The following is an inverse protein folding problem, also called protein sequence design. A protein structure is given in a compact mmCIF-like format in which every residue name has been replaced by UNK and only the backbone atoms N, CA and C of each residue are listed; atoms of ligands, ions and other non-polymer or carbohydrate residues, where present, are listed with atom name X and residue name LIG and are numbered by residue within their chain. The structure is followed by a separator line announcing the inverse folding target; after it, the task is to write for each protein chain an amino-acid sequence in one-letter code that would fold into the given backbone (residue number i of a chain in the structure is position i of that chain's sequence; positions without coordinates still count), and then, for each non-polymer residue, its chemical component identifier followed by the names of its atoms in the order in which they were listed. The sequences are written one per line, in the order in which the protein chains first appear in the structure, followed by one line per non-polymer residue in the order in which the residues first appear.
data_IF_392677595913
#
_entry.id   IF_392677595913
#
_cell.length_a   1.000
_cell.length_b   1.000
_cell.length_c   1.000
_cell.angle_alpha   90.00
_cell.angle_beta   90.00
_cell.angle_gamma   90.00
#
_symmetry.space_group_name_H-M   'P 1'
#
loop_
_entity.id
_entity.type
_entity.pdbx_description
1 polymer ?
#
# COMPACT_ATOMS: atom_id res chain seq x y z
N UNK A 1 12.27 3.66 -6.78
CA UNK A 1 11.80 5.26 -5.81
C UNK A 1 12.16 4.13 -3.76
N UNK A 2 10.96 3.15 -3.78
CA UNK A 2 11.34 2.49 -2.71
C UNK A 2 12.16 1.98 -2.46
N UNK A 3 12.60 1.50 -3.13
CA UNK A 3 13.91 -0.31 -2.77
C UNK A 3 15.48 1.43 -3.14
N UNK A 4 14.59 2.61 -3.20
CA UNK A 4 16.66 3.56 -3.45
C UNK A 4 16.53 3.69 -1.41
N UNK A 5 15.62 3.80 -1.24
CA UNK A 5 15.58 4.04 0.58
C UNK A 5 15.81 2.75 1.39
N UNK A 6 15.75 1.32 0.61
CA UNK A 6 15.81 0.13 1.40
C UNK A 6 17.28 -0.16 1.39
N UNK A 7 18.30 0.42 0.60
CA UNK A 7 19.70 -0.09 0.13
C UNK A 7 20.35 -0.26 1.25
N UNK A 8 21.36 -0.71 2.05
CA UNK A 8 22.12 -1.41 3.09
C UNK A 8 23.16 0.19 3.27
N UNK A 9 23.34 0.68 2.03
CA UNK A 9 24.64 1.36 1.81
C UNK A 9 23.97 2.82 2.68
N UNK A 10 22.27 3.13 2.45
CA UNK A 10 21.99 4.38 3.43
C UNK A 10 21.72 4.51 5.19
N UNK A 11 21.60 3.32 5.42
CA UNK A 11 21.88 2.67 6.82
C UNK A 11 23.19 2.71 7.29
N UNK A 12 24.03 2.77 6.52
CA UNK A 12 25.79 2.47 7.11
C UNK A 12 26.31 4.15 6.66
N UNK A 13 25.71 4.64 5.66
CA UNK A 13 26.48 5.98 5.53
C UNK A 13 25.63 7.60 6.04
N UNK A 14 24.48 7.48 5.88
CA UNK A 14 23.95 8.65 6.79
C UNK A 14 23.92 8.34 8.00
N UNK A 15 24.40 7.87 9.00
CA UNK A 15 24.38 7.99 10.48
C UNK A 15 25.94 8.53 10.83
N UNK A 16 27.03 8.61 9.52
CA UNK A 16 28.06 8.98 9.38
C UNK A 16 28.30 10.62 9.42
N UNK A 17 26.81 10.98 9.17
CA UNK A 17 26.23 12.42 9.06
C UNK A 17 26.29 13.17 10.49
N UNK A 18 26.09 12.34 11.44
CA UNK A 18 25.40 13.13 12.68
C UNK A 18 26.42 12.79 13.71
N UNK A 19 26.66 13.49 15.13
CA UNK A 19 27.72 13.09 16.31
C UNK A 19 27.64 11.46 16.40
N UNK A 20 28.35 10.91 17.08
CA UNK A 20 28.90 9.45 17.69
C UNK A 20 28.34 9.04 18.22
N UNK A 21 27.86 9.95 19.27
CA UNK A 21 26.63 10.17 20.72
C UNK A 21 25.34 9.09 19.82
N UNK A 22 24.68 10.01 18.82
CA UNK A 22 23.79 9.95 18.44
C UNK A 22 22.89 8.72 16.89
N UNK A 23 24.06 8.41 16.83
CA UNK A 23 24.31 6.98 15.63
C UNK A 23 23.99 5.81 15.48
N UNK A 24 23.47 5.55 16.93
CA UNK A 24 23.01 4.40 17.20
C UNK A 24 21.76 4.18 16.97
N UNK A 25 21.47 5.24 17.69
CA UNK A 25 19.92 5.29 17.37
C UNK A 25 19.49 5.69 16.30
N UNK A 26 19.93 6.88 15.45
CA UNK A 26 19.97 7.12 14.05
C UNK A 26 19.56 5.52 13.13
N UNK A 27 20.62 5.01 13.13
CA UNK A 27 20.41 3.58 12.79
C UNK A 27 19.57 2.29 12.85
N UNK A 28 19.15 2.56 13.95
CA UNK A 28 17.75 1.88 14.69
C UNK A 28 16.78 2.12 13.87
N UNK A 29 16.54 3.83 13.86
CA UNK A 29 15.19 4.72 13.19
C UNK A 29 15.41 4.47 11.45
N UNK A 30 16.86 3.93 11.25
CA UNK A 30 16.66 3.87 9.65
C UNK A 30 16.14 2.27 9.19
N UNK A 31 16.78 1.37 10.09
CA UNK A 31 16.58 0.26 10.20
C UNK A 31 14.85 -0.82 10.00
N UNK A 32 14.93 0.24 11.13
CA UNK A 32 13.42 0.12 11.55
C UNK A 32 11.84 0.83 10.16
N UNK A 33 12.83 2.10 9.64
CA UNK A 33 11.82 2.18 8.73
C UNK A 33 12.07 1.47 7.38
N UNK A 34 13.03 1.28 6.71
CA UNK A 34 13.39 -0.02 5.73
C UNK A 34 12.55 -0.47 6.25
N UNK A 35 12.27 -1.37 7.06
CA UNK A 35 12.17 -3.04 7.16
C UNK A 35 10.42 -2.49 7.39
N UNK A 36 9.96 -1.30 7.66
CA UNK A 36 8.28 -1.21 7.66
C UNK A 36 8.12 -1.13 6.12
N UNK A 37 9.03 0.23 5.21
CA UNK A 37 8.84 0.64 3.45
C UNK A 37 8.98 -1.17 2.73
N UNK A 38 9.93 -1.86 3.44
CA UNK A 38 9.80 -3.13 2.51
C UNK A 38 8.44 -3.58 2.69
N UNK A 39 7.98 -4.02 3.83
CA UNK A 39 7.15 -4.76 4.17
C UNK A 39 5.32 -3.87 3.74
N UNK A 40 5.51 -3.31 3.52
CA UNK A 40 4.63 -2.05 2.68
C UNK A 40 4.38 -2.82 1.28
N UNK A 41 5.78 -2.52 0.43
CA UNK A 41 6.27 -3.12 -0.72
C UNK A 41 5.51 -4.53 -1.15
N UNK A 42 6.09 -5.28 -0.13
CA UNK A 42 5.94 -6.50 -0.68
C UNK A 42 3.95 -6.73 -0.40
N UNK A 43 3.37 -6.37 0.73
CA UNK A 43 2.12 -6.35 1.02
C UNK A 43 1.56 -5.92 -0.48
N UNK A 44 2.07 -5.22 -1.05
CA UNK A 44 1.18 -4.23 -1.92
C UNK A 44 1.27 -5.04 -2.92
N UNK A 45 2.98 -5.91 -3.66
CA UNK A 45 2.88 -6.71 -4.48
C UNK A 45 1.64 -7.69 -4.58
N UNK A 46 2.09 -8.21 -3.35
CA UNK A 46 0.91 -9.52 -3.24
C UNK A 46 -0.44 -9.08 -3.47
N UNK A 47 -0.35 -7.70 -2.79
CA UNK A 47 -1.92 -7.59 -3.19
C UNK A 47 -2.14 -7.70 -4.12
N UNK A 48 -2.39 -7.05 -4.84
CA UNK A 48 -1.76 -6.60 -6.74
C UNK A 48 -1.94 -8.06 -7.29
N UNK A 49 -1.14 -8.72 -7.08
CA UNK A 49 -0.85 -10.19 -7.90
C UNK A 49 -2.45 -10.66 -7.57
N UNK A 50 -2.63 -10.82 -6.40
CA UNK A 50 -4.34 -11.45 -6.11
C UNK A 50 -5.11 -10.92 -6.56
N UNK A 51 -5.21 -9.46 -7.03
CA UNK A 51 -6.51 -8.86 -7.50
C UNK A 51 -6.09 -9.59 -8.97
N UNK A 52 -4.84 -9.54 -9.69
CA UNK A 52 -4.95 -9.08 -11.16
C UNK A 52 -4.84 -11.00 -11.67
N UNK A 53 -4.37 -11.78 -10.72
CA UNK A 53 -4.66 -13.25 -10.79
C UNK A 53 -6.40 -13.77 -10.51
N UNK A 54 -7.08 -13.08 -9.62
CA UNK A 54 -8.89 -13.27 -9.51
C UNK A 54 -9.44 -12.53 -10.42
N UNK A 55 -9.03 -11.52 -11.31
CA UNK A 55 -9.30 -11.25 -12.59
C UNK A 55 -9.19 -11.90 -13.58
N UNK A 56 -8.46 -12.71 -13.97
CA UNK A 56 -7.63 -13.30 -14.93
C UNK A 56 -8.93 -14.48 -15.29
N UNK A 57 -9.19 -15.07 -13.68
CA UNK A 57 -9.95 -16.17 -13.83
C UNK A 57 -11.49 -15.61 -14.00
N UNK A 58 -11.72 -14.61 -13.53
CA UNK A 58 -13.24 -13.79 -13.30
C UNK A 58 -13.51 -13.57 -15.26
N UNK A 59 -12.55 -12.85 -15.73
CA UNK A 59 -12.63 -12.27 -17.08
C UNK A 59 -12.66 -13.37 -18.17
N UNK A 60 -12.20 -14.43 -17.96
CA UNK A 60 -11.85 -15.71 -18.80
C UNK A 60 -12.94 -16.18 -19.10
N UNK A 61 -13.61 -16.13 -17.94
CA UNK A 61 -15.25 -16.20 -18.18
C UNK A 61 -16.65 -15.75 -18.57
N UNK A 62 -16.25 -14.69 -18.29
CA UNK A 62 -17.09 -13.76 -18.50
C UNK A 62 -16.47 -12.53 -19.75
N UNK A 63 -15.59 -12.11 -20.11
CA UNK A 63 -15.32 -11.39 -21.21
C UNK A 63 -14.07 -12.16 -21.78
N UNK A 64 -13.68 -12.92 -22.01
CA UNK A 64 -12.47 -13.70 -22.40
C UNK A 64 -11.53 -12.63 -23.49
N UNK A 65 -12.04 -11.94 -24.42
CA UNK A 65 -11.49 -10.68 -25.16
C UNK A 65 -10.84 -9.97 -24.41
N UNK A 66 -10.83 -9.83 -23.25
CA UNK A 66 -10.57 -8.50 -22.70
C UNK A 66 -9.96 -9.11 -21.05
N UNK A 67 -9.54 -10.35 -21.03
CA UNK A 67 -8.98 -11.02 -19.74
C UNK A 67 -7.73 -10.56 -19.69
N UNK A 68 -6.73 -10.32 -20.55
CA UNK A 68 -5.45 -9.59 -20.05
C UNK A 68 -5.46 -7.80 -20.10
N UNK A 69 -5.87 -7.92 -20.70
CA UNK A 69 -6.45 -6.24 -20.22
C UNK A 69 -6.96 -5.59 -18.93
N UNK A 70 -7.83 -6.55 -18.89
CA UNK A 70 -8.58 -6.05 -17.34
C UNK A 70 -8.11 -6.69 -16.40
N UNK A 71 -7.37 -7.86 -16.18
CA UNK A 71 -6.71 -8.47 -15.23
C UNK A 71 -5.11 -7.64 -14.84
N UNK A 72 -4.62 -6.99 -16.40
CA UNK A 72 -3.12 -6.51 -15.81
C UNK A 72 -3.87 -4.94 -15.60
N UNK A 73 -4.65 -4.35 -16.22
CA UNK A 73 -5.18 -3.15 -15.26
C UNK A 73 -5.29 -3.35 -13.49
N UNK A 74 -6.19 -4.25 -13.46
CA UNK A 74 -6.17 -4.51 -11.67
C UNK A 74 -5.34 -4.62 -11.14
N UNK A 75 -4.27 -5.60 -11.80
CA UNK A 75 -2.76 -5.49 -11.11
C UNK A 75 -2.04 -4.43 -11.46
N UNK A 76 -2.15 -3.86 -12.13
CA UNK A 76 -1.43 -2.36 -12.06
C UNK A 76 -1.89 -1.28 -11.40
N UNK A 77 -2.62 -1.12 -11.36
CA UNK A 77 -4.19 -0.06 -10.63
C UNK A 77 -3.83 -0.25 -9.07
N UNK A 78 -3.47 -2.01 -8.34
CA UNK A 78 -3.93 -1.74 -7.25
C UNK A 78 -2.26 -1.87 -6.77
N UNK A 79 -1.32 -0.86 -7.17
CA UNK A 79 -0.44 -0.31 -6.46
C UNK A 79 -0.24 0.94 -6.17
N UNK A 80 -1.66 1.64 -6.36
CA UNK A 80 -2.18 2.60 -5.49
C UNK A 80 -3.30 2.21 -4.56
N UNK A 81 -3.23 1.95 -2.99
CA UNK A 81 -4.01 1.83 -2.39
C UNK A 81 -5.54 2.71 -1.78
N UNK A 82 -6.59 2.19 -1.97
CA UNK A 82 -7.91 2.76 -2.60
C UNK A 82 -8.19 3.25 -3.67
N UNK A 83 -7.40 3.88 -4.32
CA UNK A 83 -7.31 5.27 -5.34
C UNK A 83 -7.57 4.51 -6.83
N UNK A 84 -6.29 3.27 -6.81
CA UNK A 84 -6.24 2.32 -7.67
C UNK A 84 -7.34 1.56 -7.99
N UNK A 85 -7.89 0.62 -7.06
CA UNK A 85 -9.27 0.35 -7.11
C UNK A 85 -10.79 1.07 -7.45
N UNK A 86 -10.72 2.58 -7.15
CA UNK A 86 -11.84 3.80 -8.00
C UNK A 86 -11.50 3.77 -9.39
N UNK A 87 -10.22 3.65 -10.03
CA UNK A 87 -9.44 3.73 -11.17
C UNK A 87 -9.97 3.18 -12.08
N UNK A 88 -9.60 1.68 -11.59
CA UNK A 88 -9.71 0.69 -11.97
C UNK A 88 -11.48 -0.01 -12.09
N UNK A 89 -12.19 0.23 -11.49
CA UNK A 89 -13.66 -0.01 -11.45
C UNK A 89 -14.30 1.00 -12.69
N UNK A 90 -13.46 1.90 -13.14
CA UNK A 90 -14.37 2.67 -14.31
C UNK A 90 -14.51 2.14 -16.05
N UNK A 91 -13.13 1.25 -16.22
CA UNK A 91 -13.48 0.34 -17.34
C UNK A 91 -13.93 -0.83 -17.19
N UNK A 92 -14.09 -1.61 -15.80
CA UNK A 92 -15.17 -2.52 -15.91
C UNK A 92 -16.22 -2.77 -15.74
N UNK A 93 -16.93 -1.46 -15.58
CA UNK A 93 -18.30 -1.30 -14.94
C UNK A 93 -18.71 -0.88 -16.92
N UNK A 94 -17.79 -0.21 -17.38
CA UNK A 94 -18.17 -0.11 -18.78
C UNK A 94 -18.52 -1.21 -19.51
N UNK A 95 -17.36 -1.78 -19.54
CA UNK A 95 -17.29 -3.18 -20.43
C UNK A 95 -18.11 -4.40 -20.02
N UNK A 96 -18.59 -4.41 -19.03
CA UNK A 96 -19.61 -5.12 -17.69
C UNK A 96 -20.82 -4.87 -18.86
N UNK A 97 -21.11 -3.46 -18.69
CA UNK A 97 -22.43 -3.28 -19.15
C UNK A 97 -23.24 -3.99 -20.33
N UNK A 98 -21.79 -3.95 -21.08
CA UNK A 98 -22.69 -5.04 -22.62
C UNK A 98 -22.61 -6.52 -22.32
N UNK A 99 -22.01 -7.05 -21.26
CA UNK A 99 -22.85 -8.53 -20.66
C UNK A 99 -24.11 -8.59 -20.83
N UNK A 100 -25.30 -7.72 -20.37
CA UNK A 100 -26.62 -7.67 -20.04
C UNK A 100 -26.93 -7.37 -18.41
N UNK A 101 -27.95 -6.88 -18.09
CA UNK A 101 -28.05 -6.94 -16.64
C UNK A 101 -27.50 -7.91 -15.69
N UNK A 102 -27.86 -8.90 -15.48
CA UNK A 102 -27.79 -10.28 -14.93
C UNK A 102 -26.22 -10.40 -14.93
N UNK A 103 -25.55 -10.47 -15.80
CA UNK A 103 -24.22 -10.47 -15.93
C UNK A 103 -23.49 -9.41 -15.00
N UNK A 104 -23.91 -8.86 -15.13
CA UNK A 104 -23.21 -7.14 -14.67
C UNK A 104 -23.15 -7.34 -13.52
N UNK A 105 -24.68 -7.22 -12.95
CA UNK A 105 -24.61 -7.45 -11.46
C UNK A 105 -23.46 -8.78 -11.06
N UNK A 106 -23.44 -9.85 -11.42
CA UNK A 106 -22.68 -11.23 -11.06
C UNK A 106 -21.27 -10.91 -11.10
N UNK A 107 -20.60 -9.81 -12.04
CA UNK A 107 -19.27 -9.75 -12.25
C UNK A 107 -19.27 -8.47 -11.61
N UNK A 108 -19.83 -7.51 -11.73
CA UNK A 108 -19.36 -6.47 -10.32
C UNK A 108 -19.40 -6.58 -9.00
N UNK A 109 -20.55 -7.74 -8.48
CA UNK A 109 -20.43 -8.24 -6.86
C UNK A 109 -19.56 -8.96 -6.77
N UNK A 110 -18.90 -10.18 -7.79
CA UNK A 110 -17.22 -10.62 -7.56
C UNK A 110 -16.11 -9.80 -7.30
N UNK A 111 -16.33 -8.86 -8.20
CA UNK A 111 -15.20 -7.77 -8.12
C UNK A 111 -15.04 -7.11 -6.89
N UNK A 112 -16.53 -7.01 -6.52
CA UNK A 112 -16.20 -6.04 -5.10
C UNK A 112 -15.91 -7.36 -4.38
N UNK A 113 -16.22 -8.23 -4.34
CA UNK A 113 -15.86 -9.66 -3.09
C UNK A 113 -14.43 -9.51 -2.97
N UNK A 114 -13.85 -9.83 -4.43
CA UNK A 114 -12.39 -9.26 -4.62
C UNK A 114 -11.69 -8.61 -3.99
N UNK A 115 -12.07 -7.21 -4.14
CA UNK A 115 -11.21 -5.95 -3.02
C UNK A 115 -11.93 -6.26 -1.82
N UNK A 116 -12.83 -6.64 -1.55
CA UNK A 116 -13.38 -6.76 -0.17
C UNK A 116 -11.79 -7.44 0.57
N UNK A 117 -12.01 -8.37 0.18
CA UNK A 117 -10.95 -9.56 -0.10
C UNK A 117 -8.93 -8.70 0.25
N UNK A 118 -8.82 -8.02 -0.62
CA UNK A 118 -7.75 -7.23 -0.67
C UNK A 118 -7.73 -6.26 -0.04
N UNK A 119 -8.91 -5.30 0.25
CA UNK A 119 -8.71 -4.52 1.47
C UNK A 119 -8.58 -5.35 2.93
N UNK A 120 -9.04 -6.10 3.51
CA UNK A 120 -8.75 -6.88 4.69
C UNK A 120 -7.46 -7.85 4.53
N UNK A 121 -7.13 -8.41 3.11
CA UNK A 121 -5.53 -8.95 3.48
C UNK A 121 -4.38 -7.52 3.78
N UNK A 122 -4.78 -6.49 2.86
CA UNK A 122 -3.67 -5.24 3.48
C UNK A 122 -3.85 -4.67 4.87
N UNK A 123 -5.38 -4.65 5.40
CA UNK A 123 -5.28 -4.19 7.18
C UNK A 123 -4.17 -5.01 7.50
N UNK A 124 -4.78 -6.01 7.64
CA UNK A 124 -4.15 -7.49 8.40
C UNK A 124 -2.86 -7.83 8.18
N UNK A 125 -2.37 -7.68 6.84
CA UNK A 125 -0.94 -8.10 6.80
C UNK A 125 0.12 -6.64 7.21
N UNK A 126 -0.22 -5.76 7.10
CA UNK A 126 0.35 -4.56 7.44
C UNK A 126 0.81 -4.16 8.86
N UNK A 127 -0.66 -4.66 9.87
CA UNK A 127 -0.65 -4.58 10.94
C UNK A 127 0.36 -5.66 11.51
N UNK A 128 0.73 -6.80 10.92
CA UNK A 128 1.16 -7.80 11.23
C UNK A 128 2.77 -7.46 11.42
N UNK A 129 3.04 -7.20 10.06
CA UNK A 129 4.23 -6.84 9.16
C UNK A 129 5.22 -6.12 9.56
N UNK A 130 4.36 -4.76 9.59
CA UNK A 130 4.52 -3.08 9.97
C UNK A 130 4.82 -2.38 11.18
N UNK A 131 3.93 -3.02 11.83
CA UNK A 131 3.59 -2.85 13.07
C UNK A 131 2.95 -1.42 13.18
N UNK A 132 2.39 -0.87 12.20
CA UNK A 132 1.64 0.41 11.60
C UNK A 132 0.20 0.07 11.70
N UNK A 133 -0.47 0.82 12.42
CA UNK A 133 -1.84 0.80 12.59
C UNK A 133 -2.59 1.35 11.30
N UNK A 134 -3.06 0.37 10.39
CA UNK A 134 -3.67 0.89 9.32
C UNK A 134 -4.67 2.01 9.07
N UNK A 135 -5.25 1.95 10.54
CA UNK A 135 -5.98 3.48 10.20
C UNK A 135 -4.90 4.90 10.05
N UNK A 136 -4.21 4.86 10.54
CA UNK A 136 -3.06 6.03 10.30
C UNK A 136 -2.76 6.07 9.01
N UNK A 137 -2.59 5.03 8.09
CA UNK A 137 -2.63 5.07 6.94
C UNK A 137 -3.01 5.65 6.15
N UNK A 138 -4.56 5.23 6.38
CA UNK A 138 -5.95 5.60 5.71
C UNK A 138 -5.98 7.28 5.83
N UNK A 139 -5.53 7.67 7.25
CA UNK A 139 -5.85 8.89 7.02
C UNK A 139 -4.77 9.97 6.34
N UNK A 140 -3.10 9.37 6.21
CA UNK A 140 -2.32 10.21 5.71
C UNK A 140 -2.51 9.98 4.05
N UNK A 141 -3.53 8.77 3.55
CA UNK A 141 -4.07 8.77 2.49
C UNK A 141 -5.18 10.01 2.27
N UNK A 142 -5.99 10.32 2.66
CA UNK A 142 -7.02 10.99 2.61
C UNK A 142 -6.47 12.64 2.40
N UNK A 143 -5.65 12.41 3.81
CA UNK A 143 -4.58 14.44 4.01
C UNK A 143 -4.01 14.78 2.86
N UNK A 144 -2.99 13.69 2.67
CA UNK A 144 -1.82 13.81 1.30
C UNK A 144 -2.83 14.12 -0.17
N UNK A 145 -3.55 12.70 -0.02
CA UNK A 145 -4.69 12.63 -1.47
C UNK A 145 -5.37 14.43 -1.48
N UNK A 146 -5.71 14.86 -0.49
CA UNK A 146 -6.17 16.31 -0.54
C UNK A 146 -6.03 17.30 -0.63
N UNK A 147 -4.39 17.31 -0.42
CA UNK A 147 -3.41 18.19 -1.22
C UNK A 147 -2.58 18.31 -2.33
N UNK A 148 -2.54 16.99 -2.03
CA UNK A 148 -1.57 16.78 -3.53
C UNK A 148 -2.33 15.90 -4.76
N UNK A 149 -3.51 15.42 -4.32
CA UNK A 149 -4.20 14.64 -5.42
C UNK A 149 -3.95 13.27 -5.70
N UNK A 150 -4.26 12.75 -6.90
CA UNK A 150 -3.28 11.36 -7.39
C UNK A 150 -1.99 11.06 -6.81
N UNK A 151 -1.30 11.76 -7.77
CA UNK A 151 0.08 11.60 -7.51
C UNK A 151 0.62 11.73 -5.37
N UNK A 152 -0.09 12.47 -4.59
CA UNK A 152 0.26 12.62 -3.34
C UNK A 152 -0.08 11.31 -2.81
N UNK A 153 -1.55 10.51 -3.05
CA UNK A 153 -1.80 9.72 -2.58
C UNK A 153 -0.75 8.15 -2.97
N UNK A 154 0.00 8.29 -3.93
CA UNK A 154 1.08 7.33 -4.32
C UNK A 154 1.74 6.99 -2.71
N UNK A 155 2.61 8.59 -2.68
CA UNK A 155 3.67 8.46 -1.80
C UNK A 155 2.94 8.78 -0.05
N UNK A 156 1.78 8.56 -0.25
CA UNK A 156 0.82 8.75 1.39
C UNK A 156 1.51 7.90 2.89
N UNK A 157 1.31 6.68 2.04
CA UNK A 157 1.50 4.92 3.17
C UNK A 157 2.95 5.90 3.39
N UNK A 158 4.17 5.17 2.37
CA UNK A 158 5.58 5.67 2.88
C UNK A 158 5.61 6.88 3.74
N UNK A 159 5.02 8.00 3.47
CA UNK A 159 5.35 9.52 4.48
C UNK A 159 4.37 9.10 5.61
N UNK A 160 3.34 8.46 6.01
CA UNK A 160 2.80 7.94 7.41
C UNK A 160 3.76 7.15 7.81
N UNK A 161 4.41 5.87 6.98
CA UNK A 161 5.55 5.21 7.63
C UNK A 161 6.19 5.94 8.20
N UNK A 162 7.28 6.59 7.65
CA UNK A 162 8.10 7.77 8.22
C UNK A 162 7.89 8.34 9.18
N UNK A 163 6.66 9.34 9.48
CA UNK A 163 6.11 9.95 10.76
C UNK A 163 6.08 8.91 11.48
N UNK A 164 5.18 8.00 11.53
CA UNK A 164 4.89 6.84 12.80
C UNK A 164 6.30 6.29 13.29
N UNK A 165 7.41 5.86 12.20
CA UNK A 165 8.23 5.18 12.81
C UNK A 165 9.62 6.06 13.35
N UNK A 166 9.42 7.55 13.17
CA UNK A 166 9.77 9.01 13.88
C UNK A 166 9.36 9.44 14.97
N UNK A 167 8.11 9.44 15.46
CA UNK A 167 6.93 9.17 16.87
C UNK A 167 7.85 8.33 17.35
N UNK A 168 7.37 6.98 17.20
CA UNK A 168 7.73 5.74 18.15
C UNK A 168 9.45 6.16 18.47
N UNK A 169 10.44 6.73 17.41
CA UNK A 169 11.41 6.43 17.91
C UNK A 169 11.80 7.30 18.61
N UNK A 170 11.87 8.43 18.73
CA UNK A 170 12.43 9.64 19.79
C UNK A 170 10.98 10.48 20.31
N UNK A 171 9.90 10.24 19.98
CA UNK A 171 8.84 11.19 21.23
C UNK A 171 8.71 9.85 22.17
N UNK A 172 8.23 8.94 21.38
CA UNK A 172 7.81 7.53 22.60
C UNK A 172 8.53 7.32 23.61
N UNK A 173 9.53 6.98 23.17
CA UNK A 173 10.77 6.47 23.70
C UNK A 173 11.68 7.41 24.96
N UNK A 174 11.28 9.13 24.74
CA UNK A 174 11.83 9.96 25.69
C UNK A 174 10.04 10.02 26.75
N UNK A 175 9.02 10.28 26.17
CA UNK A 175 8.18 10.20 27.02
C UNK A 175 7.91 8.69 27.92
N UNK A 176 8.26 7.70 27.50
CA UNK A 176 8.17 6.85 28.76
C UNK A 176 9.42 6.28 29.22
N UNK A 177 10.60 6.59 28.84
CA UNK A 177 11.88 7.06 29.82
C UNK A 177 11.98 8.16 31.27
N UNK A 178 11.06 9.39 30.44
CA UNK A 178 10.47 10.10 31.83
C UNK A 178 9.41 9.77 32.59
N UNK A 179 8.77 9.13 32.44
CA UNK A 179 7.94 8.33 33.88
C UNK A 179 8.58 7.32 34.28
N UNK A 180 9.82 7.03 34.73
CA UNK A 180 10.24 5.98 35.80
C UNK A 180 10.80 6.35 36.76
#
# INVERSE_FOLDING_TARGET
VYVTIYTKWTTKSLPGLFPKRVRPLIEDFLTKLGNSLQSYVDVILLGALIVGVSFYFLFTIFLPEYTILLSFWGFITNFIPIVGVVIEWIPILIVTLGLGFKNFLIVNSIVAIVHLGAFLFFIFIMKHKADINPVLMLIFIFLVGLVYGLVGTFFAVPVAIFFVTLWNEFIKSELDETRI
#
